data_IF_268436840810
#
_entry.id   IF_268436840810
#
_cell.length_a   1.000
_cell.length_b   1.000
_cell.length_c   1.000
_cell.angle_alpha   90.00
_cell.angle_beta   90.00
_cell.angle_gamma   90.00
#
_symmetry.space_group_name_H-M   'P 1'
#
loop_
_entity.id
_entity.type
_entity.pdbx_description
1 polymer ?
#
# COMPACT_ATOMS: atom_id res chain seq x y z
N UNK A 1 19.44 -8.36 -7.38
CA UNK A 1 19.74 -7.18 -7.61
C UNK A 1 18.66 -6.38 -7.10
N UNK A 2 18.90 -6.03 -5.52
CA UNK A 2 17.70 -5.36 -5.31
C UNK A 2 17.64 -3.90 -5.27
N UNK A 3 17.31 -3.10 -6.45
CA UNK A 3 17.93 -1.93 -6.64
C UNK A 3 17.27 -0.37 -5.34
N UNK A 4 17.87 -0.11 -4.61
CA UNK A 4 17.79 0.58 -3.69
C UNK A 4 16.59 1.87 -3.94
N UNK A 5 15.62 0.90 -3.71
CA UNK A 5 14.10 2.07 -4.33
C UNK A 5 13.75 2.20 -2.90
N UNK A 6 13.95 3.75 -3.12
CA UNK A 6 13.20 4.72 -1.95
C UNK A 6 12.33 4.70 -2.49
N UNK A 7 11.23 4.18 -1.36
CA UNK A 7 9.61 4.60 -1.62
C UNK A 7 9.33 6.05 -1.19
N UNK A 8 8.85 6.74 -2.07
CA UNK A 8 7.73 7.70 -1.75
C UNK A 8 6.34 7.82 -1.62
N UNK A 9 5.67 7.71 -0.46
CA UNK A 9 4.23 7.79 -0.66
C UNK A 9 3.82 8.84 -0.38
N UNK A 10 3.48 9.13 -2.16
CA UNK A 10 2.11 10.39 -2.29
C UNK A 10 0.81 10.54 -2.01
N UNK A 11 0.44 9.68 -1.85
CA UNK A 11 -0.79 9.51 -1.32
C UNK A 11 -1.22 8.58 -0.41
N UNK A 12 -1.82 9.06 1.09
CA UNK A 12 -2.00 7.80 1.98
C UNK A 12 -3.55 7.78 1.89
N UNK A 13 -4.14 6.66 2.21
CA UNK A 13 -5.58 6.51 2.91
C UNK A 13 -5.41 5.84 4.35
N UNK A 14 -6.38 6.30 4.90
CA UNK A 14 -7.02 5.71 6.31
C UNK A 14 -7.65 4.35 6.08
N UNK A 15 -7.31 3.37 6.37
CA UNK A 15 -8.78 2.45 6.35
C UNK A 15 -9.83 2.18 6.52
N UNK A 16 -11.12 1.86 5.91
CA UNK A 16 -12.02 2.31 6.36
C UNK A 16 -13.26 1.12 6.86
N UNK A 17 -13.98 1.04 7.75
CA UNK A 17 -14.71 -0.25 7.67
C UNK A 17 -15.15 -1.12 7.00
N UNK A 18 -14.86 -2.44 7.32
CA UNK A 18 -15.03 -3.44 5.66
C UNK A 18 -13.98 -3.42 4.43
N UNK A 19 -13.26 -2.58 4.83
CA UNK A 19 -11.87 -2.75 4.20
C UNK A 19 -11.33 -3.82 4.28
N UNK A 20 -10.17 -4.22 3.55
CA UNK A 20 -9.38 -5.28 3.24
C UNK A 20 -8.08 -4.74 2.03
N UNK A 21 -7.21 -5.60 2.29
CA UNK A 21 -5.90 -5.20 1.34
C UNK A 21 -6.33 -5.12 -0.31
N UNK A 22 -7.47 -5.63 -0.73
CA UNK A 22 -7.63 -6.50 -1.79
C UNK A 22 -8.86 -5.37 -2.37
N UNK A 23 -10.09 -5.03 -1.26
CA UNK A 23 -10.99 -4.14 -1.47
C UNK A 23 -10.07 -2.54 -1.53
N UNK A 24 -9.50 -2.10 -0.96
CA UNK A 24 -8.74 -0.85 -0.75
C UNK A 24 -7.82 -0.81 -2.14
N UNK A 25 -7.19 -1.80 -2.41
CA UNK A 25 -6.14 -1.71 -3.93
C UNK A 25 -6.84 -1.95 -5.04
N UNK A 26 -8.16 -2.04 -4.88
CA UNK A 26 -8.99 -2.20 -6.18
C UNK A 26 -9.76 -0.76 -6.18
N UNK A 27 -10.15 -0.14 -5.33
CA UNK A 27 -10.87 1.08 -5.04
C UNK A 27 -9.83 2.00 -5.29
N UNK A 28 -8.61 1.89 -5.54
CA UNK A 28 -7.69 2.79 -6.15
C UNK A 28 -7.16 2.02 -7.28
N UNK A 29 -7.75 1.42 -7.91
CA UNK A 29 -7.12 0.57 -9.29
C UNK A 29 -6.26 0.34 -9.24
N UNK A 30 -5.29 -0.21 -8.35
CA UNK A 30 -3.81 -0.85 -8.12
C UNK A 30 -3.83 -2.25 -7.71
N UNK A 31 -2.86 -3.16 -8.73
CA UNK A 31 -2.98 -4.29 -8.16
C UNK A 31 -2.47 -4.73 -6.74
N UNK A 32 -3.20 -5.80 -6.03
CA UNK A 32 -2.72 -6.18 -4.85
C UNK A 32 -1.12 -6.17 -4.56
N UNK A 33 -0.16 -6.87 -5.49
CA UNK A 33 1.27 -6.54 -5.59
C UNK A 33 1.90 -5.52 -5.62
N UNK A 34 1.40 -4.66 -5.99
CA UNK A 34 1.99 -3.41 -5.85
C UNK A 34 1.50 -2.45 -4.66
N UNK A 35 0.33 -2.58 -4.68
CA UNK A 35 -0.25 -2.31 -2.99
C UNK A 35 0.65 -2.52 -2.10
N UNK A 36 0.98 -3.87 -1.84
CA UNK A 36 1.89 -4.81 -0.91
C UNK A 36 3.22 -3.88 -0.97
N UNK A 37 3.90 -3.70 -2.61
CA UNK A 37 5.40 -3.19 -2.31
C UNK A 37 5.17 -2.42 -2.16
N UNK A 38 4.29 -1.38 -1.95
CA UNK A 38 4.24 0.28 -1.46
C UNK A 38 3.88 0.22 0.10
N UNK A 39 3.71 -1.39 0.68
CA UNK A 39 3.21 -0.76 1.87
C UNK A 39 3.80 -2.14 2.78
N UNK A 40 5.30 -1.91 2.59
CA UNK A 40 5.96 -2.92 3.35
C UNK A 40 5.93 -3.27 4.98
N UNK A 41 5.68 -4.72 5.06
CA UNK A 41 5.52 -5.01 6.70
C UNK A 41 3.95 -4.98 6.55
N UNK A 42 3.30 -4.86 5.56
CA UNK A 42 1.91 -4.24 5.84
C UNK A 42 1.12 -6.30 6.22
N UNK A 43 0.28 -6.74 6.67
CA UNK A 43 -0.08 -8.25 7.04
C UNK A 43 -1.42 -7.87 6.72
N UNK A 44 -2.29 -8.73 5.42
CA UNK A 44 -3.32 -8.11 5.24
C UNK A 44 -4.46 -9.13 5.79
N UNK A 45 -3.87 -10.18 6.55
CA UNK A 45 -4.44 -11.03 8.02
C UNK A 45 -5.02 -10.18 9.36
N UNK A 46 -4.20 -9.08 9.37
CA UNK A 46 -4.18 -8.39 10.75
C UNK A 46 -4.76 -6.41 10.23
N UNK A 47 -5.66 -6.79 9.35
CA UNK A 47 -6.00 -5.35 8.46
C UNK A 47 -7.08 -4.88 9.54
N UNK A 48 -6.77 -3.32 10.29
CA UNK A 48 -7.78 -2.53 11.15
C UNK A 48 -8.23 -1.49 10.47
N UNK A 49 -9.29 -0.89 10.66
CA UNK A 49 -10.27 0.47 10.54
C UNK A 49 -8.73 1.28 11.44
N UNK A 50 -8.50 2.78 10.43
CA UNK A 50 -7.49 3.74 10.74
C UNK A 50 -5.87 3.23 10.58
N UNK A 51 -5.69 2.02 9.95
CA UNK A 51 -4.76 2.09 9.20
C UNK A 51 -4.47 2.51 8.60
N UNK A 52 -3.19 3.04 8.71
CA UNK A 52 -2.44 3.93 7.23
C UNK A 52 -2.22 3.28 5.87
N UNK A 53 -2.40 3.95 4.71
CA UNK A 53 -2.31 2.83 3.82
C UNK A 53 -1.09 3.41 2.78
N UNK A 54 -0.36 3.50 2.05
CA UNK A 54 -0.13 4.27 0.32
C UNK A 54 -1.13 3.48 -0.55
N UNK A 55 -1.34 4.34 -0.88
CA UNK A 55 -2.10 4.25 -2.26
C UNK A 55 -1.81 4.81 -3.33
N UNK A 56 -0.79 5.47 -3.21
CA UNK A 56 -0.11 5.92 -4.70
C UNK A 56 1.35 6.32 -3.86
N UNK A 57 2.29 5.96 -4.30
CA UNK A 57 3.63 6.19 -4.45
C UNK A 57 4.54 5.80 -5.56
N UNK A 58 5.65 6.87 -5.38
CA UNK A 58 6.92 6.03 -6.58
C UNK A 58 8.19 5.82 -6.26
N UNK A 59 8.82 4.38 -6.66
CA UNK A 59 10.15 4.24 -6.04
C UNK A 59 11.24 5.13 -7.34
N UNK A 60 11.80 5.79 -6.39
CA UNK A 60 13.33 5.90 -6.86
C UNK A 60 14.64 5.01 -6.72
N UNK A 61 15.43 4.61 -7.61
CA UNK A 61 16.35 4.14 -7.72
C UNK A 61 17.19 5.41 -7.53
N UNK A 62 17.81 4.87 -5.82
CA UNK A 62 19.26 5.35 -5.22
C UNK A 62 20.51 5.36 -6.52
#
# INVERSE_FOLDING_TARGET
>A
AECGCRLTCQKGYGAQQGDNCASVAAAHHISLSSFKAMNPGINCYYFFVGQWLCVKGTTAAL
#
